data_IF_083262265737
#
_entry.id   IF_083262265737
#
_cell.length_a   1.000
_cell.length_b   1.000
_cell.length_c   1.000
_cell.angle_alpha   90.00
_cell.angle_beta   90.00
_cell.angle_gamma   90.00
#
_symmetry.space_group_name_H-M   'P 1'
#
loop_
_entity.id
_entity.type
_entity.pdbx_description
1 polymer ?
#
# COMPACT_ATOMS: atom_id res chain seq x y z
N UNK A 1 -2.03 -22.45 -7.76
CA UNK A 1 -2.68 -21.30 -8.80
C UNK A 1 -3.01 -20.30 -7.40
N UNK A 2 -2.76 -19.04 -7.11
CA UNK A 2 -3.61 -18.57 -6.19
C UNK A 2 -4.81 -18.12 -6.71
N UNK A 3 -6.04 -18.16 -5.83
CA UNK A 3 -7.19 -18.24 -6.04
C UNK A 3 -7.60 -16.46 -5.90
N UNK A 4 -8.85 -16.15 -7.14
CA UNK A 4 -9.15 -14.62 -6.93
C UNK A 4 -9.38 -14.25 -5.33
N UNK A 5 -8.79 -13.23 -4.92
CA UNK A 5 -9.01 -12.30 -3.59
C UNK A 5 -10.63 -12.48 -3.09
N UNK A 6 -11.25 -12.69 -2.55
CA UNK A 6 -12.48 -11.93 -2.01
C UNK A 6 -12.73 -10.68 -1.91
N UNK A 7 -13.95 -10.94 -2.28
CA UNK A 7 -14.39 -9.37 -2.61
C UNK A 7 -15.25 -9.16 -1.46
N UNK A 8 -15.12 -7.61 -0.52
CA UNK A 8 -15.70 -7.09 0.60
C UNK A 8 -17.57 -6.89 0.76
N UNK A 9 -17.71 -7.53 2.21
CA UNK A 9 -18.87 -7.87 2.15
C UNK A 9 -19.93 -6.96 1.41
N UNK A 10 -19.64 -5.50 1.59
CA UNK A 10 -20.36 -4.28 1.05
C UNK A 10 -20.68 -4.25 -0.62
N UNK A 11 -19.48 -4.92 -1.07
CA UNK A 11 -19.54 -5.36 -2.45
C UNK A 11 -20.28 -5.84 -3.31
N UNK A 12 -20.56 -7.39 -2.27
CA UNK A 12 -21.15 -8.63 -2.38
C UNK A 12 -23.12 -7.81 -2.31
N UNK A 13 -23.11 -6.92 -1.16
CA UNK A 13 -24.52 -6.89 -0.96
C UNK A 13 -24.91 -5.88 -2.37
N UNK A 14 -23.92 -4.56 -2.38
CA UNK A 14 -24.30 -3.95 -3.80
C UNK A 14 -24.89 -5.30 -5.15
N UNK A 15 -23.77 -6.06 -5.19
CA UNK A 15 -24.37 -7.03 -6.56
C UNK A 15 -25.53 -8.22 -6.28
N UNK A 16 -26.07 -7.99 -5.51
CA UNK A 16 -27.34 -9.03 -4.69
C UNK A 16 -26.27 -10.53 -4.75
N UNK A 17 -24.95 -10.67 -4.56
CA UNK A 17 -24.47 -11.64 -4.15
C UNK A 17 -24.12 -11.96 -2.58
N UNK A 18 -24.84 -11.96 -1.92
CA UNK A 18 -25.02 -11.30 -0.50
C UNK A 18 -25.02 -13.09 -0.17
N UNK A 19 -24.75 -13.74 0.41
CA UNK A 19 -25.10 -15.42 1.04
C UNK A 19 -24.67 -14.98 2.52
N UNK A 20 -25.46 -15.15 3.87
CA UNK A 20 -25.72 -15.64 4.96
C UNK A 20 -24.35 -15.95 5.30
N UNK A 21 -23.87 -17.11 4.71
CA UNK A 21 -23.22 -18.35 5.15
C UNK A 21 -21.21 -17.52 4.53
N UNK A 22 -21.47 -16.66 3.81
CA UNK A 22 -20.34 -16.39 3.13
C UNK A 22 -20.13 -15.09 3.38
N UNK A 23 -20.62 -14.14 4.33
CA UNK A 23 -20.48 -12.82 5.14
C UNK A 23 -19.57 -13.31 6.22
N UNK A 24 -18.22 -12.80 6.18
CA UNK A 24 -17.31 -12.84 6.97
C UNK A 24 -18.04 -11.67 8.41
N UNK A 25 -17.58 -12.71 9.63
CA UNK A 25 -18.46 -12.21 10.52
C UNK A 25 -17.52 -10.93 10.67
N UNK A 26 -18.38 -9.34 11.22
CA UNK A 26 -17.48 -8.54 11.38
C UNK A 26 -16.52 -9.18 12.56
N UNK A 27 -15.25 -9.01 11.78
CA UNK A 27 -14.11 -9.21 13.51
C UNK A 27 -14.07 -7.94 13.72
N UNK A 28 -14.02 -8.42 15.02
CA UNK A 28 -13.97 -7.20 15.73
C UNK A 28 -12.72 -6.19 15.94
N UNK A 29 -12.87 -5.60 14.45
CA UNK A 29 -11.25 -4.58 15.15
C UNK A 29 -10.70 -4.03 16.34
N UNK A 30 -9.90 -5.11 16.93
CA UNK A 30 -8.97 -3.86 17.84
C UNK A 30 -8.74 -2.88 17.75
N UNK A 31 -9.08 -1.97 18.92
CA UNK A 31 -9.32 -0.21 18.79
C UNK A 31 -7.71 -0.20 19.27
N UNK A 32 -7.27 -0.09 17.93
CA UNK A 32 -5.64 0.03 17.73
C UNK A 32 -5.54 1.92 17.82
N UNK A 33 -4.90 2.33 18.82
CA UNK A 33 -4.63 3.51 19.32
C UNK A 33 -3.46 4.42 18.17
N UNK A 34 -4.39 5.00 17.49
CA UNK A 34 -3.50 5.94 16.15
C UNK A 34 -2.26 6.48 17.19
N UNK A 35 -1.27 6.51 16.40
CA UNK A 35 -0.15 7.29 17.10
C UNK A 35 -0.75 8.96 16.76
N UNK A 36 -0.20 9.71 17.60
CA UNK A 36 -0.47 11.36 17.65
C UNK A 36 0.89 11.79 17.27
N UNK A 37 2.20 11.14 17.52
CA UNK A 37 3.70 12.28 17.62
C UNK A 37 4.52 10.98 16.32
N UNK A 38 5.46 11.47 15.51
CA UNK A 38 6.24 10.96 14.71
C UNK A 38 7.17 9.81 15.53
N UNK A 39 6.93 8.66 15.37
CA UNK A 39 7.86 7.55 16.02
C UNK A 39 9.47 7.55 15.67
N UNK A 40 10.47 7.24 16.33
CA UNK A 40 11.60 6.79 16.58
C UNK A 40 11.71 5.74 14.74
N UNK A 41 12.44 5.88 14.02
CA UNK A 41 12.27 5.18 13.01
C UNK A 41 13.99 3.96 13.04
N UNK A 42 15.20 4.78 13.35
CA UNK A 42 16.55 4.40 13.39
C UNK A 42 16.91 4.74 11.73
N UNK A 43 16.04 4.87 10.81
CA UNK A 43 16.61 4.88 9.39
C UNK A 43 17.58 6.08 8.82
N UNK A 44 18.38 6.21 8.24
CA UNK A 44 19.57 7.24 7.64
C UNK A 44 19.43 7.49 5.90
N UNK A 45 19.80 8.26 5.55
CA UNK A 45 19.83 8.91 4.50
C UNK A 45 18.67 9.33 3.87
N UNK A 46 18.15 8.58 2.77
CA UNK A 46 17.24 8.86 1.51
C UNK A 46 15.95 8.60 2.50
N UNK A 47 16.22 7.08 3.16
CA UNK A 47 15.00 6.37 3.40
C UNK A 47 14.41 7.38 4.79
N UNK A 48 14.95 7.71 5.49
CA UNK A 48 14.92 8.87 7.07
C UNK A 48 13.67 9.96 6.16
N UNK A 49 14.27 10.00 5.36
CA UNK A 49 13.26 11.59 4.59
C UNK A 49 12.02 11.09 4.02
N UNK A 50 11.90 10.05 3.29
CA UNK A 50 11.08 9.13 3.06
C UNK A 50 9.66 9.33 4.15
N UNK A 51 10.20 8.75 5.12
CA UNK A 51 9.85 8.07 6.44
C UNK A 51 9.03 9.45 7.19
N UNK A 52 9.84 10.32 6.80
CA UNK A 52 9.22 11.69 7.63
C UNK A 52 8.07 12.68 7.12
N UNK A 53 8.18 12.20 5.60
CA UNK A 53 7.09 12.47 4.39
C UNK A 53 6.06 11.51 5.11
N UNK A 54 6.04 10.21 4.60
CA UNK A 54 4.95 9.39 4.53
C UNK A 54 3.78 9.15 5.93
N UNK A 55 4.85 9.08 6.93
CA UNK A 55 4.92 8.25 8.41
C UNK A 55 3.69 10.11 8.56
N UNK A 56 4.23 11.18 8.69
CA UNK A 56 3.72 12.30 9.07
C UNK A 56 1.95 12.35 8.15
N UNK A 57 1.99 11.90 7.01
CA UNK A 57 0.76 12.19 6.48
C UNK A 57 -0.04 10.82 6.93
N UNK A 58 0.38 9.81 7.28
CA UNK A 58 -0.52 8.53 8.10
C UNK A 58 -0.91 8.65 9.19
N UNK A 59 0.05 9.47 9.93
CA UNK A 59 -0.56 9.70 11.20
C UNK A 59 -1.53 10.67 11.30
N UNK A 60 -1.71 11.88 10.33
CA UNK A 60 -2.34 12.87 9.84
C UNK A 60 -3.81 12.57 9.41
N UNK A 61 -3.88 11.49 8.80
CA UNK A 61 -5.42 10.86 8.32
C UNK A 61 -5.67 9.85 9.14
N UNK A 62 -5.27 9.75 10.49
CA UNK A 62 -5.30 8.62 11.92
C UNK A 62 -5.30 6.94 11.04
N UNK A 63 -4.24 7.25 9.90
CA UNK A 63 -4.06 5.11 9.41
C UNK A 63 -2.97 4.96 10.26
N UNK A 64 -1.85 5.57 11.01
CA UNK A 64 -0.58 4.65 11.13
C UNK A 64 -0.93 4.45 12.78
N UNK A 65 -0.75 3.26 13.06
CA UNK A 65 -0.92 2.91 14.24
C UNK A 65 0.77 2.44 14.84
N UNK A 66 1.09 1.80 16.61
CA UNK A 66 2.14 1.42 16.78
C UNK A 66 2.47 -0.07 15.82
N UNK A 67 1.56 -0.66 15.14
CA UNK A 67 2.02 -1.81 14.92
C UNK A 67 2.34 -1.69 13.58
N UNK A 68 2.17 -0.29 13.10
CA UNK A 68 2.00 0.05 11.22
C UNK A 68 3.49 0.48 11.33
N UNK A 69 3.76 0.79 12.29
CA UNK A 69 5.25 1.43 12.09
C UNK A 69 6.43 0.73 11.08
N UNK A 70 6.52 -0.37 11.62
CA UNK A 70 7.75 -1.37 11.10
C UNK A 70 7.58 -1.69 9.57
N UNK A 71 6.05 -1.45 9.53
CA UNK A 71 5.85 -2.15 7.92
C UNK A 71 5.89 -0.88 7.09
N UNK A 72 5.77 0.22 7.57
CA UNK A 72 6.11 2.09 6.67
C UNK A 72 7.62 1.84 6.92
N UNK A 73 8.46 1.58 7.88
CA UNK A 73 9.68 1.37 7.64
C UNK A 73 10.23 0.55 7.04
N UNK A 74 9.92 -0.70 6.34
CA UNK A 74 10.05 -1.19 5.67
C UNK A 74 9.59 -0.84 4.12
N UNK A 75 8.66 -0.53 3.76
CA UNK A 75 8.18 0.51 2.41
C UNK A 75 9.30 2.07 2.15
N UNK A 76 9.82 2.16 3.42
CA UNK A 76 10.93 3.46 3.12
C UNK A 76 12.23 3.20 2.70
N UNK A 77 12.57 1.62 3.14
CA UNK A 77 13.76 0.97 3.29
C UNK A 77 13.70 0.54 1.55
N UNK A 78 12.95 0.28 0.97
CA UNK A 78 11.95 -0.11 0.15
C UNK A 78 12.43 0.92 -1.30
N UNK A 79 11.61 1.92 -0.79
CA UNK A 79 11.78 3.12 -1.40
C UNK A 79 12.91 3.77 -1.98
N UNK A 80 13.89 3.88 -1.01
CA UNK A 80 15.17 4.09 -0.82
C UNK A 80 16.02 4.11 -1.37
N UNK A 81 15.95 2.10 -1.37
CA UNK A 81 16.68 1.33 -2.63
C UNK A 81 16.22 1.68 -3.97
N UNK A 82 14.98 1.46 -3.98
CA UNK A 82 14.70 2.07 -5.69
C UNK A 82 15.23 3.22 -6.13
N UNK A 83 15.37 4.36 -5.69
CA UNK A 83 15.72 5.34 -5.62
C UNK A 83 17.46 5.21 -6.07
N UNK A 84 18.41 4.80 -5.01
CA UNK A 84 19.53 4.49 -4.82
C UNK A 84 19.83 3.61 -6.23
N UNK A 85 19.26 2.74 -6.22
CA UNK A 85 19.72 1.84 -7.37
C UNK A 85 18.94 2.32 -8.89
N UNK A 86 18.26 3.50 -9.27
CA UNK A 86 17.86 4.57 -10.28
C UNK A 86 18.73 5.33 -10.36
N UNK A 87 19.50 5.94 -9.68
CA UNK A 87 20.73 6.85 -9.54
C UNK A 87 21.78 6.12 -10.17
N UNK A 88 22.08 4.76 -9.92
CA UNK A 88 23.43 4.45 -10.16
C UNK A 88 23.06 4.05 -11.68
N UNK A 89 21.72 3.83 -11.77
CA UNK A 89 21.64 3.19 -13.74
C UNK A 89 21.88 4.12 -14.69
N UNK A 90 21.06 5.41 -13.74
CA UNK A 90 21.28 6.84 -14.53
C UNK A 90 22.76 7.07 -14.68
N UNK A 91 23.96 6.88 -14.26
CA UNK A 91 25.81 6.60 -14.24
C UNK A 91 26.46 5.28 -14.96
N UNK A 92 25.86 4.43 -14.61
CA UNK A 92 26.57 3.18 -14.98
C UNK A 92 25.81 2.67 -16.80
N UNK A 93 24.42 3.15 -16.72
CA UNK A 93 23.39 2.54 -17.51
C UNK A 93 22.56 1.80 -17.22
N UNK A 94 21.96 1.14 -18.65
CA UNK A 94 21.15 -0.26 -18.12
C UNK A 94 21.40 -1.29 -18.43
N UNK A 95 22.43 -1.17 -19.41
CA UNK A 95 23.75 -2.58 -19.44
C UNK A 95 24.50 -2.23 -19.23
N UNK A 96 25.50 -3.52 -19.25
CA UNK A 96 26.91 -4.01 -18.61
C UNK A 96 27.28 -4.52 -19.64
N UNK A 97 28.89 -4.11 -20.07
CA UNK A 97 29.48 -5.27 -20.77
C UNK A 97 29.92 -6.41 -19.48
N UNK A 98 30.28 -7.69 -19.71
CA UNK A 98 30.63 -8.46 -19.13
C UNK A 98 31.64 -9.78 -19.81
N UNK A 99 32.89 -9.13 -19.21
CA UNK A 99 34.08 -10.12 -19.92
C UNK A 99 33.55 -11.31 -19.56
N UNK A 100 33.39 -12.53 -20.78
CA UNK A 100 33.58 -13.48 -21.19
C UNK A 100 35.35 -14.61 -21.33
N UNK A 101 35.43 -15.76 -21.48
CA UNK A 101 36.21 -16.30 -22.22
C UNK A 101 36.53 -16.09 -23.72
N UNK A 102 35.69 -16.10 -24.39
CA UNK A 102 35.70 -15.76 -25.50
C UNK A 102 35.22 -14.12 -26.24
N UNK A 103 35.54 -13.13 -25.28
CA UNK A 103 34.96 -11.57 -25.43
C UNK A 103 34.07 -11.04 -24.29
N UNK A 104 33.60 -9.91 -25.18
CA UNK A 104 32.52 -9.35 -24.28
C UNK A 104 30.75 -9.41 -24.74
N UNK A 105 30.14 -9.87 -23.75
CA UNK A 105 28.73 -9.95 -23.88
C UNK A 105 27.82 -8.94 -23.08
N UNK A 106 27.40 -7.94 -23.76
CA UNK A 106 26.02 -7.17 -23.43
C UNK A 106 25.22 -7.60 -22.68
N UNK A 107 24.80 -7.49 -21.56
CA UNK A 107 23.95 -7.97 -20.13
C UNK A 107 23.13 -6.84 -19.43
N UNK A 108 22.08 -7.16 -19.48
CA UNK A 108 21.35 -6.37 -18.15
C UNK A 108 21.73 -5.52 -16.84
N UNK A 109 22.01 -4.81 -16.73
CA UNK A 109 22.65 -4.41 -15.47
C UNK A 109 21.46 -4.66 -14.62
N UNK A 110 22.59 -5.60 -13.40
CA UNK A 110 21.65 -6.49 -12.76
C UNK A 110 20.81 -5.62 -11.51
N UNK A 111 21.24 -3.87 -11.45
CA UNK A 111 20.64 -2.94 -10.08
C UNK A 111 19.21 -2.86 -11.08
N UNK A 112 18.50 -2.95 -12.15
CA UNK A 112 17.31 -3.02 -13.10
C UNK A 112 16.72 -3.96 -12.09
N UNK A 113 16.75 -5.50 -12.33
CA UNK A 113 16.25 -6.11 -11.65
C UNK A 113 16.08 -5.91 -9.76
N UNK A 114 17.07 -5.18 -8.95
CA UNK A 114 16.73 -4.90 -7.48
C UNK A 114 16.10 -3.61 -7.59
N UNK A 115 16.21 -2.90 -8.60
CA UNK A 115 15.08 -1.44 -8.45
C UNK A 115 13.22 -1.80 -8.77
N UNK A 116 13.29 -2.69 -9.84
CA UNK A 116 11.73 -4.02 -9.99
C UNK A 116 11.61 -4.91 -8.68
N UNK A 117 12.11 -5.19 -8.29
CA UNK A 117 11.87 -5.71 -7.15
C UNK A 117 11.78 -4.92 -6.00
N UNK A 118 12.46 -3.82 -5.50
CA UNK A 118 12.47 -2.90 -4.55
C UNK A 118 10.82 -2.36 -4.62
N UNK A 119 10.58 -1.74 -6.04
CA UNK A 119 9.61 -0.71 -6.23
C UNK A 119 8.07 -2.32 -6.03
N UNK A 120 8.38 -3.20 -6.15
CA UNK A 120 6.91 -4.37 -6.41
C UNK A 120 6.74 -4.55 -4.94
N UNK A 121 7.91 -4.55 -3.62
CA UNK A 121 7.59 -4.59 -2.21
C UNK A 121 6.93 -3.27 -1.99
N UNK A 122 7.81 -2.09 -2.33
CA UNK A 122 7.41 -0.94 -1.98
C UNK A 122 5.58 -0.91 -2.20
N UNK A 123 5.29 -1.04 -3.69
CA UNK A 123 3.66 -1.34 -3.94
C UNK A 123 2.77 -2.25 -2.87
N UNK A 124 3.26 -3.08 -2.76
CA UNK A 124 2.51 -3.85 -2.36
C UNK A 124 2.50 -3.43 -0.57
N UNK A 125 3.30 -2.95 -0.22
CA UNK A 125 2.90 -2.42 0.99
C UNK A 125 2.14 -0.60 0.99
N UNK A 126 2.12 0.03 0.11
CA UNK A 126 1.37 0.74 -0.53
C UNK A 126 -0.07 1.12 -0.22
N UNK A 127 -0.56 -0.34 -0.68
CA UNK A 127 -1.75 -0.77 -0.95
C UNK A 127 -2.73 -0.81 0.56
N UNK A 128 -1.57 -1.57 1.31
CA UNK A 128 -2.15 -2.16 2.50
C UNK A 128 -2.57 -0.44 3.55
N UNK A 129 -1.60 0.43 3.32
CA UNK A 129 -1.83 1.80 4.43
C UNK A 129 -2.61 3.11 3.25
N UNK A 130 -3.33 1.93 2.00
CA UNK A 130 -4.14 3.37 1.39
C UNK A 130 -3.15 4.22 0.65
N UNK A 131 -2.22 4.19 0.22
CA UNK A 131 -1.23 5.25 -0.42
C UNK A 131 -1.86 5.04 -2.00
N UNK A 132 -2.45 4.29 -2.70
CA UNK A 132 -2.75 4.04 -3.64
C UNK A 132 -4.66 4.96 -3.83
N UNK A 133 -5.18 5.56 -4.84
CA UNK A 133 -6.20 5.87 -5.09
C UNK A 133 -7.13 5.01 -5.13
N UNK A 134 -6.79 3.98 -5.35
CA UNK A 134 -7.53 2.64 -5.55
C UNK A 134 -8.14 1.80 -3.39
N UNK A 135 -6.57 1.98 -3.38
CA UNK A 135 -6.86 1.60 -1.86
C UNK A 135 -7.22 2.08 -0.79
N UNK A 136 -7.32 3.89 -1.12
CA UNK A 136 -7.61 4.66 -0.07
C UNK A 136 -8.78 4.69 0.23
N UNK A 137 -10.02 4.48 -0.81
CA UNK A 137 -11.52 4.05 -0.52
C UNK A 137 -11.85 3.12 0.27
N UNK A 138 -11.08 1.93 0.47
CA UNK A 138 -11.28 0.68 0.95
C UNK A 138 -10.28 1.19 2.50
N UNK A 139 -9.61 1.27 3.03
CA UNK A 139 -9.16 2.21 4.12
C UNK A 139 -10.24 3.27 4.57
N UNK A 140 -10.74 4.06 4.20
CA UNK A 140 -11.15 4.87 4.28
C UNK A 140 -12.85 4.86 4.98
N UNK A 141 -13.16 3.58 4.25
CA UNK A 141 -14.46 2.99 4.70
C UNK A 141 -14.02 1.92 6.23
N UNK A 142 -12.74 1.46 6.21
CA UNK A 142 -12.57 0.84 7.55
C UNK A 142 -12.36 1.50 8.47
N UNK A 143 -11.85 2.81 8.61
CA UNK A 143 -11.50 3.78 9.38
C UNK A 143 -12.95 4.50 9.58
N UNK A 144 -13.59 4.53 9.03
CA UNK A 144 -14.94 5.99 8.81
C UNK A 144 -15.65 4.55 10.30
N UNK A 145 -15.71 3.52 10.13
CA UNK A 145 -16.81 2.49 11.27
C UNK A 145 -18.47 2.64 9.81
N UNK A 146 -18.75 3.54 9.14
CA UNK A 146 -19.65 3.55 8.29
C UNK A 146 -20.06 2.31 7.46
N UNK A 147 -20.79 2.12 7.71
CA UNK A 147 -22.28 1.35 6.22
C UNK A 147 -22.47 3.05 5.26
N UNK A 148 -21.83 2.49 4.02
CA UNK A 148 -21.83 3.25 2.76
C UNK A 148 -23.03 3.81 3.15
N UNK A 149 -23.48 5.11 3.13
CA UNK A 149 -24.96 6.08 3.29
C UNK A 149 -25.54 5.81 1.96
N UNK A 150 -26.96 5.16 2.20
CA UNK A 150 -27.53 4.82 1.23
C UNK A 150 -27.64 6.11 0.33
N UNK A 151 -26.95 6.68 -1.01
CA UNK A 151 -27.43 7.73 -1.58
C UNK A 151 -28.62 7.45 -2.10
N UNK A 152 -29.51 6.73 -1.85
CA UNK A 152 -31.00 6.33 -2.21
C UNK A 152 -31.93 6.44 -1.19
N UNK A 153 -31.19 6.39 0.30
CA UNK A 153 -32.06 7.19 1.25
C UNK A 153 -33.04 7.93 1.38
N UNK A 154 -32.64 8.89 0.51
CA UNK A 154 -33.85 10.36 0.43
C UNK A 154 -34.80 10.20 -1.04
N UNK A 155 -34.71 9.16 -1.02
CA UNK A 155 -36.03 8.53 -2.23
C UNK A 155 -36.87 7.68 -1.88
N UNK A 156 -37.06 7.24 -0.81
CA UNK A 156 -38.06 6.60 -0.31
C UNK A 156 -39.12 7.62 0.58
N UNK A 157 -39.25 8.32 0.32
CA UNK A 157 -40.01 9.78 1.03
C UNK A 157 -40.96 10.43 0.13
N UNK A 158 -41.11 9.86 -1.60
CA UNK A 158 -41.89 10.26 -1.96
C UNK A 158 -43.56 9.25 -1.76
N UNK A 159 -44.10 9.94 -1.08
CA UNK A 159 -45.27 9.29 -0.78
C UNK A 159 -46.34 10.19 -1.65
N UNK A 160 -46.67 8.75 -2.96
CA UNK A 160 -48.07 9.28 -3.84
C UNK A 160 -49.74 9.62 -2.99
N UNK A 161 -49.77 10.68 -2.87
CA UNK A 161 -51.31 10.77 -3.10
C UNK A 161 -51.73 10.51 -4.33
#
# INVERSE_FOLDING_TARGET
MKGRKKLPDNIKALRGTDQPCRMENKVATLPTQTLITLPKSGLKGTAKKIFAIVATELIYNNILDRLGVDLVIAYCREMALYHDMMKDLEKEGYTVKVATKTGYITQVNPKRKMAEGALSAAKALAVEFGMTPSSRNRVAALLSGNEPKDDFADFEDVDVQ
#
